data_IF_032492076245
#
_entry.id   IF_032492076245
#
_cell.length_a   1.000
_cell.length_b   1.000
_cell.length_c   1.000
_cell.angle_alpha   90.00
_cell.angle_beta   90.00
_cell.angle_gamma   90.00
#
_symmetry.space_group_name_H-M   'P 1'
#
loop_
_entity.id
_entity.type
_entity.pdbx_description
1 polymer ?
#
# COMPACT_ATOMS: atom_id res chain seq x y z
N UNK A 1 -22.74 -6.43 11.15
CA UNK A 1 -23.35 -4.48 11.33
C UNK A 1 -22.47 -3.92 12.63
N UNK A 2 -21.57 -3.17 11.88
CA UNK A 2 -21.01 -1.89 12.47
C UNK A 2 -21.44 -1.11 13.85
N UNK A 3 -20.92 -1.62 14.94
CA UNK A 3 -21.35 -1.19 16.27
C UNK A 3 -20.93 0.12 16.48
N UNK A 4 -21.12 1.05 15.15
CA UNK A 4 -21.08 2.49 15.12
C UNK A 4 -22.31 3.03 16.13
N UNK A 5 -22.17 4.23 16.92
CA UNK A 5 -22.84 4.97 17.83
C UNK A 5 -23.60 5.55 16.38
N UNK A 6 -25.61 6.23 16.76
CA UNK A 6 -26.05 6.46 15.64
C UNK A 6 -25.68 8.28 15.30
N UNK A 7 -24.96 8.56 16.36
CA UNK A 7 -24.55 10.24 15.73
C UNK A 7 -23.36 9.68 14.72
N UNK A 8 -22.17 8.79 15.18
CA UNK A 8 -21.48 9.02 13.99
C UNK A 8 -21.78 8.40 12.19
N UNK A 9 -23.08 7.58 12.68
CA UNK A 9 -23.46 7.23 11.86
C UNK A 9 -24.08 8.64 10.43
N UNK A 10 -24.82 9.11 11.30
CA UNK A 10 -25.88 10.32 10.97
C UNK A 10 -24.59 11.48 10.19
N UNK A 11 -23.54 11.42 10.90
CA UNK A 11 -22.41 12.73 10.60
C UNK A 11 -21.38 12.11 9.12
N UNK A 12 -21.41 10.90 9.54
CA UNK A 12 -20.48 10.40 7.96
C UNK A 12 -21.46 9.96 7.18
N UNK A 13 -22.87 9.66 7.00
CA UNK A 13 -23.85 9.20 5.98
C UNK A 13 -24.50 10.54 5.77
N UNK A 14 -23.94 11.89 5.32
CA UNK A 14 -25.01 13.22 5.55
C UNK A 14 -23.68 13.68 4.48
N UNK A 15 -23.97 14.86 3.53
CA UNK A 15 -23.66 16.06 2.64
C UNK A 15 -22.53 16.57 3.19
N UNK A 16 -21.61 16.49 4.65
CA UNK A 16 -20.85 16.90 5.17
C UNK A 16 -19.63 16.22 4.60
N UNK A 17 -19.47 15.15 4.17
CA UNK A 17 -18.23 14.40 4.18
C UNK A 17 -17.66 14.72 2.66
N UNK A 18 -16.33 15.68 2.91
CA UNK A 18 -15.55 15.64 1.89
C UNK A 18 -15.46 15.19 0.28
N UNK A 19 -14.93 14.00 0.92
CA UNK A 19 -15.03 12.71 -0.15
C UNK A 19 -15.84 11.76 -0.32
N UNK A 20 -17.15 12.20 -0.66
CA UNK A 20 -18.33 11.75 -0.72
C UNK A 20 -18.63 12.24 -2.06
N UNK A 21 -18.69 11.81 -3.17
CA UNK A 21 -18.82 12.11 -4.89
C UNK A 21 -19.99 11.11 -4.98
N UNK A 22 -21.44 12.36 -5.21
CA UNK A 22 -22.62 10.97 -5.82
C UNK A 22 -22.13 11.36 -7.32
N UNK A 23 -22.43 9.99 -7.91
CA UNK A 23 -22.30 9.48 -9.50
C UNK A 23 -24.15 8.96 -9.67
N UNK A 24 -24.26 9.39 -10.84
CA UNK A 24 -25.52 9.06 -11.60
C UNK A 24 -26.05 7.38 -10.76
N UNK A 25 -24.73 6.52 -11.00
CA UNK A 25 -25.30 4.79 -10.25
C UNK A 25 -25.11 4.72 -8.59
N UNK A 26 -24.25 5.55 -8.74
CA UNK A 26 -23.69 5.22 -7.12
C UNK A 26 -23.11 6.10 -6.40
N UNK A 27 -22.80 6.10 -4.85
CA UNK A 27 -21.89 7.23 -4.35
C UNK A 27 -20.38 6.66 -4.29
N UNK A 28 -19.70 7.29 -4.83
CA UNK A 28 -18.11 6.99 -4.59
C UNK A 28 -17.60 8.10 -2.94
N UNK A 29 -16.58 7.43 -2.84
CA UNK A 29 -15.74 7.98 -1.72
C UNK A 29 -14.16 8.18 -2.62
N UNK A 30 -13.72 9.24 -2.69
CA UNK A 30 -12.87 9.83 -3.48
C UNK A 30 -11.15 10.49 -2.26
N UNK A 31 -11.62 9.59 -1.28
CA UNK A 31 -10.88 9.32 -0.14
C UNK A 31 -9.38 8.77 -0.53
N UNK A 32 -8.34 9.23 -0.93
CA UNK A 32 -6.69 8.67 -1.01
C UNK A 32 -7.00 7.33 -1.22
N UNK A 33 -6.91 6.70 0.28
CA UNK A 33 -7.20 5.42 0.93
C UNK A 33 -8.20 4.60 0.70
N UNK A 34 -9.57 4.89 -0.08
CA UNK A 34 -10.61 4.33 0.08
C UNK A 34 -10.22 3.19 -0.89
N UNK A 35 -11.62 2.08 -1.08
CA UNK A 35 -11.86 1.34 -2.00
C UNK A 35 -13.04 2.06 -3.33
N UNK A 36 -12.89 2.92 -2.93
CA UNK A 36 -13.80 3.95 -4.01
C UNK A 36 -14.77 3.66 -3.81
N UNK A 37 -15.57 3.12 -2.56
CA UNK A 37 -16.63 2.65 -2.32
C UNK A 37 -17.43 3.40 -1.27
N UNK A 38 -18.95 4.40 -0.80
CA UNK A 38 -19.24 4.96 -0.02
C UNK A 38 -19.57 4.28 0.89
N UNK A 39 -19.29 3.15 1.59
CA UNK A 39 -19.61 2.55 2.70
C UNK A 39 -18.76 2.81 4.51
N UNK A 40 -19.68 3.32 5.37
CA UNK A 40 -19.34 2.94 6.84
C UNK A 40 -18.19 1.72 7.05
N UNK A 41 -17.95 0.59 6.87
CA UNK A 41 -17.44 -0.80 7.26
C UNK A 41 -16.10 -0.50 6.57
N UNK A 42 -16.27 0.05 5.53
CA UNK A 42 -15.14 0.60 4.22
C UNK A 42 -14.45 2.06 4.37
N UNK A 43 -14.94 2.71 5.61
CA UNK A 43 -14.53 4.23 5.21
C UNK A 43 -13.34 4.39 5.67
N UNK A 44 -11.67 4.48 5.64
CA UNK A 44 -10.56 4.98 6.32
C UNK A 44 -11.28 6.29 7.47
N UNK A 45 -12.10 7.31 7.14
CA UNK A 45 -12.17 8.22 8.62
C UNK A 45 -12.86 7.36 9.30
N UNK A 46 -13.71 6.28 9.22
CA UNK A 46 -14.62 6.03 10.32
C UNK A 46 -14.07 5.05 11.02
N UNK A 47 -13.74 3.90 10.13
CA UNK A 47 -12.80 2.87 11.02
C UNK A 47 -11.64 3.28 11.85
N UNK A 48 -11.07 2.92 13.03
CA UNK A 48 -10.36 3.06 13.42
C UNK A 48 -9.12 2.12 13.12
N UNK A 49 -9.39 0.84 12.77
CA UNK A 49 -8.57 -0.30 11.92
C UNK A 49 -9.12 -0.43 10.89
N UNK A 50 -7.89 0.14 9.53
CA UNK A 50 -8.49 0.21 8.26
C UNK A 50 -7.33 -0.54 7.46
N UNK A 51 -7.55 -0.99 6.53
CA UNK A 51 -6.80 -1.56 5.54
C UNK A 51 -7.19 -1.24 4.33
N UNK A 52 -6.07 -1.47 2.94
CA UNK A 52 -6.18 -1.52 1.66
C UNK A 52 -5.40 -0.99 0.79
N UNK A 53 -5.28 -2.11 -0.11
CA UNK A 53 -4.04 -1.74 -1.12
C UNK A 53 -4.67 -0.30 -2.24
N UNK A 54 -3.32 0.38 -2.20
CA UNK A 54 -3.29 1.62 -2.99
C UNK A 54 -1.73 1.43 -4.36
N UNK A 55 -2.30 2.01 -5.24
CA UNK A 55 -1.46 2.41 -6.47
C UNK A 55 -0.31 3.51 -5.84
N UNK A 56 0.48 3.43 -5.98
CA UNK A 56 1.16 4.78 -5.69
C UNK A 56 2.36 4.96 -6.85
N UNK A 57 3.48 6.44 -7.23
CA UNK A 57 4.02 6.07 -8.27
C UNK A 57 5.56 5.32 -8.25
N UNK A 58 5.33 4.97 -6.65
CA UNK A 58 6.64 3.61 -6.40
C UNK A 58 6.24 2.61 -6.59
N UNK A 59 4.73 2.41 -6.44
CA UNK A 59 4.42 1.02 -7.01
C UNK A 59 3.04 0.62 -5.95
N UNK A 60 3.21 -0.68 -5.50
CA UNK A 60 2.25 -1.13 -5.08
C UNK A 60 1.83 -1.03 -3.23
N UNK A 61 0.87 -0.41 -2.53
CA UNK A 61 1.53 -0.18 -1.36
C UNK A 61 0.38 -0.57 -0.44
N UNK A 62 0.23 -1.39 0.43
CA UNK A 62 -0.57 -1.84 1.70
C UNK A 62 -0.60 -0.82 2.83
N UNK A 63 -2.03 0.12 2.79
CA UNK A 63 -2.18 1.57 3.86
C UNK A 63 -2.53 0.49 4.67
N UNK A 64 -1.99 0.54 5.81
CA UNK A 64 -2.64 0.33 7.58
C UNK A 64 -3.18 1.20 8.22
N UNK A 65 -4.25 1.69 8.57
CA UNK A 65 -4.46 2.29 9.99
C UNK A 65 -4.97 1.49 11.33
N UNK A 66 -4.07 2.74 11.94
CA UNK A 66 -4.24 1.83 14.13
C UNK A 66 -4.43 3.22 14.50
N UNK A 67 -5.47 2.62 15.82
CA UNK A 67 -5.59 4.07 16.73
C UNK A 67 -4.83 4.48 17.59
N UNK A 68 -4.19 5.51 17.54
CA UNK A 68 -3.35 5.99 18.57
C UNK A 68 -3.25 7.28 19.72
N UNK A 69 -2.52 7.12 20.56
CA UNK A 69 -3.31 8.09 21.75
C UNK A 69 -3.07 9.36 21.45
N UNK A 70 -2.15 9.94 20.16
CA UNK A 70 -1.44 11.19 19.98
C UNK A 70 -2.14 11.41 19.25
N UNK A 71 -2.97 10.62 18.01
CA UNK A 71 -3.75 11.33 16.74
C UNK A 71 -4.77 11.03 16.61
N UNK A 72 -5.96 12.39 16.45
CA UNK A 72 -6.89 11.77 16.17
C UNK A 72 -7.48 10.98 15.03
N UNK A 73 -6.85 11.29 13.82
CA UNK A 73 -6.75 10.22 12.53
C UNK A 73 -5.67 8.62 12.54
N UNK A 74 -5.44 8.40 13.99
CA UNK A 74 -4.89 7.39 13.67
C UNK A 74 -3.45 7.41 13.09
N UNK A 75 -2.75 6.51 13.80
CA UNK A 75 -1.26 6.40 12.69
C UNK A 75 -1.77 5.62 11.32
N UNK A 76 -0.95 5.80 10.20
CA UNK A 76 -0.80 4.92 9.06
C UNK A 76 0.48 4.82 9.11
N UNK A 77 0.51 2.81 8.44
CA UNK A 77 1.89 3.01 8.22
C UNK A 77 1.40 2.50 6.50
N UNK A 78 2.66 2.36 5.96
CA UNK A 78 2.78 1.93 4.30
C UNK A 78 3.79 0.94 4.30
N UNK A 79 2.97 -0.16 3.62
CA UNK A 79 3.83 -1.20 3.43
C UNK A 79 4.15 -1.30 1.74
N UNK A 80 5.57 -1.70 1.18
CA UNK A 80 5.53 -2.13 0.19
C UNK A 80 5.44 -3.43 -0.40
N UNK A 81 4.15 -3.89 -1.52
CA UNK A 81 4.28 -5.19 -2.24
C UNK A 81 4.82 -5.35 -2.82
N UNK A 82 5.73 -6.20 -3.02
CA UNK A 82 6.79 -6.64 -4.16
C UNK A 82 5.46 -7.80 -4.69
N UNK A 83 4.65 -7.07 -6.11
CA UNK A 83 3.69 -8.07 -6.36
C UNK A 83 4.69 -8.70 -7.78
N UNK A 84 4.39 -9.92 -7.85
CA UNK A 84 4.68 -10.40 -9.03
C UNK A 84 3.12 -11.38 -9.57
N UNK A 85 3.74 -12.26 -10.46
CA UNK A 85 2.64 -12.81 -11.25
C UNK A 85 2.43 -14.45 -10.30
N UNK A 86 3.26 -14.86 -9.63
CA UNK A 86 2.83 -16.25 -9.23
C UNK A 86 2.94 -16.16 -7.44
N UNK A 87 3.49 -14.79 -7.06
CA UNK A 87 3.61 -14.89 -5.17
C UNK A 87 2.17 -14.06 -5.05
N UNK A 88 1.04 -14.49 -5.25
CA UNK A 88 -0.52 -14.41 -4.83
C UNK A 88 -0.74 -14.76 -3.40
N UNK A 89 -0.43 -15.58 -3.38
CA UNK A 89 -0.39 -16.67 -1.78
C UNK A 89 0.39 -16.16 -1.07
N UNK A 90 2.01 -15.38 -1.21
CA UNK A 90 2.80 -15.26 -0.22
C UNK A 90 1.98 -13.38 0.35
N UNK A 91 1.75 -12.66 -0.78
CA UNK A 91 1.33 -11.25 -0.77
C UNK A 91 -0.07 -11.18 0.49
N UNK A 92 -1.10 -12.45 0.28
CA UNK A 92 -2.09 -12.56 0.54
C UNK A 92 -1.82 -12.87 2.08
N UNK A 93 -0.49 -13.72 2.16
CA UNK A 93 0.01 -13.76 3.87
C UNK A 93 0.50 -12.82 4.67
N UNK A 94 0.97 -11.79 3.69
CA UNK A 94 1.67 -10.93 4.38
C UNK A 94 0.78 -9.81 4.83
N UNK A 95 -0.49 -9.37 4.06
CA UNK A 95 -2.07 -8.84 4.42
C UNK A 95 -2.59 -9.09 5.22
N UNK A 96 -2.70 -10.55 5.42
CA UNK A 96 -3.34 -11.22 6.33
C UNK A 96 -2.97 -10.75 7.72
N UNK A 97 -1.45 -10.52 8.66
CA UNK A 97 -0.58 -10.69 9.28
C UNK A 97 -0.21 -9.35 9.19
N UNK A 98 -0.16 -8.50 8.74
CA UNK A 98 0.09 -6.85 8.96
C UNK A 98 -1.41 -6.33 8.98
N UNK A 99 -2.00 -6.60 8.54
CA UNK A 99 -3.43 -5.90 8.67
C UNK A 99 -4.26 -7.10 9.49
N UNK A 100 -3.74 -7.52 10.81
CA UNK A 100 -4.52 -7.93 11.86
C UNK A 100 -5.10 -6.80 12.57
N UNK A 101 -6.54 -7.16 13.36
CA UNK A 101 -7.23 -6.24 13.45
C UNK A 101 -8.65 -5.25 12.35
N UNK A 102 -8.58 -5.39 11.41
CA UNK A 102 -9.23 -4.39 10.51
C UNK A 102 -10.89 -5.54 10.31
N UNK A 103 -11.81 -5.55 10.33
CA UNK A 103 -12.89 -5.63 10.29
C UNK A 103 -13.18 -6.99 9.25
N UNK A 104 -13.81 -7.87 9.16
CA UNK A 104 -14.23 -9.02 8.52
C UNK A 104 -14.26 -8.17 7.20
N UNK A 105 -15.64 -7.43 6.77
CA UNK A 105 -15.89 -7.11 5.79
C UNK A 105 -14.42 -6.23 5.18
N UNK A 106 -13.85 -5.67 5.66
CA UNK A 106 -12.85 -4.91 4.90
C UNK A 106 -11.41 -5.76 4.67
N UNK A 107 -11.36 -7.21 5.81
CA UNK A 107 -10.51 -7.96 4.75
C UNK A 107 -10.88 -8.75 3.72
N UNK A 108 -12.15 -8.89 3.79
CA UNK A 108 -12.94 -9.72 2.57
C UNK A 108 -12.82 -8.91 0.93
N UNK A 109 -12.88 -7.49 1.48
CA UNK A 109 -12.95 -6.66 0.02
C UNK A 109 -11.63 -6.59 -0.45
N UNK A 110 -10.62 -6.56 0.70
CA UNK A 110 -8.88 -6.44 0.64
C UNK A 110 -8.64 -7.35 -0.10
N UNK A 111 -8.98 -8.61 0.27
CA UNK A 111 -8.92 -10.04 -0.24
C UNK A 111 -9.09 -9.93 -1.65
N UNK A 112 -10.27 -9.60 -1.89
CA UNK A 112 -10.87 -9.45 -3.63
C UNK A 112 -10.45 -8.59 -4.29
N UNK A 113 -9.96 -6.96 -3.88
CA UNK A 113 -9.22 -6.52 -4.41
C UNK A 113 -7.80 -6.90 -5.11
N UNK A 114 -7.54 -7.61 -3.73
CA UNK A 114 -5.66 -8.38 -4.60
C UNK A 114 -5.58 -9.03 -5.44
N UNK A 115 -6.58 -10.07 -5.29
CA UNK A 115 -7.36 -10.95 -6.05
C UNK A 115 -7.26 -10.62 -7.76
N UNK A 116 -7.80 -9.18 -7.50
CA UNK A 116 -8.46 -8.55 -8.79
C UNK A 116 -6.90 -8.03 -9.47
N UNK A 117 -6.06 -7.67 -9.01
CA UNK A 117 -5.06 -7.08 -9.29
C UNK A 117 -3.98 -8.34 -10.18
N UNK A 118 -4.33 -9.27 -9.67
CA UNK A 118 -3.42 -10.63 -10.02
C UNK A 118 -4.01 -10.78 -10.91
N UNK A 119 -5.89 -10.98 -10.94
CA UNK A 119 -5.78 -11.45 -12.55
C UNK A 119 -6.04 -10.59 -13.22
N UNK A 120 -6.09 -9.12 -13.51
CA UNK A 120 -5.69 -8.39 -13.97
C UNK A 120 -4.49 -8.23 -14.72
N UNK A 121 -3.41 -8.72 -14.27
CA UNK A 121 -1.96 -8.86 -14.14
C UNK A 121 -1.58 -9.85 -15.53
N UNK A 122 -2.27 -11.23 -14.95
CA UNK A 122 -2.65 -12.41 -15.37
C UNK A 122 -3.17 -12.20 -17.33
N UNK A 123 -3.99 -11.26 -17.07
CA UNK A 123 -4.56 -11.04 -18.10
C UNK A 123 -4.02 -10.30 -19.07
N UNK A 124 -3.19 -8.85 -18.78
CA UNK A 124 -2.58 -8.00 -19.39
C UNK A 124 -0.87 -8.93 -20.13
N UNK A 125 -0.56 -9.72 -19.47
CA UNK A 125 0.57 -10.75 -20.12
C UNK A 125 0.13 -11.82 -21.10
N UNK A 126 -1.31 -12.25 -20.64
CA UNK A 126 -1.94 -12.84 -21.70
C UNK A 126 -2.01 -12.10 -23.43
N UNK A 127 -2.40 -11.09 -22.93
CA UNK A 127 -2.57 -10.17 -23.83
C UNK A 127 -1.10 -9.50 -24.82
N UNK A 128 -0.38 -10.12 -24.17
CA UNK A 128 1.26 -9.40 -24.81
C UNK A 128 1.32 -7.86 -24.24
N UNK A 129 0.45 -7.52 -23.43
CA UNK A 129 0.51 -6.00 -22.88
C UNK A 129 1.96 -5.89 -22.09
N UNK A 130 2.26 -4.83 -22.16
CA UNK A 130 3.34 -4.67 -20.59
C UNK A 130 2.49 -3.91 -19.35
N UNK A 131 3.32 -4.35 -18.30
CA UNK A 131 2.67 -4.02 -16.86
C UNK A 131 3.52 -3.21 -16.23
N UNK A 132 3.20 -1.58 -16.84
CA UNK A 132 4.08 -0.96 -16.23
C UNK A 132 4.56 -1.02 -14.37
N UNK A 133 3.54 -1.41 -13.76
CA UNK A 133 4.37 -1.56 -12.57
C UNK A 133 5.30 -2.98 -12.12
N UNK A 134 5.39 -4.05 -13.20
CA UNK A 134 5.98 -4.86 -12.90
C UNK A 134 7.85 -4.64 -13.60
N UNK A 135 8.04 -3.78 -14.64
CA UNK A 135 8.93 -3.22 -15.03
C UNK A 135 9.28 -2.15 -14.36
N UNK A 136 8.82 -1.50 -14.13
CA UNK A 136 9.43 -0.34 -12.53
C UNK A 136 10.61 -0.97 -11.66
N UNK A 137 9.75 -2.05 -11.64
CA UNK A 137 10.34 -2.62 -10.43
C UNK A 137 11.52 -2.92 -10.57
N UNK A 138 11.55 -3.86 -11.59
CA UNK A 138 12.90 -4.05 -12.84
C UNK A 138 14.00 -3.61 -12.54
N UNK A 139 13.40 -1.93 -13.08
CA UNK A 139 14.28 -1.27 -13.23
C UNK A 139 14.81 -0.75 -12.15
N UNK A 140 13.98 -0.36 -11.09
CA UNK A 140 14.87 -0.16 -9.55
C UNK A 140 15.55 -1.00 -9.47
N UNK A 141 15.61 -2.76 -8.99
CA UNK A 141 16.02 -3.39 -8.51
C UNK A 141 17.40 -3.61 -9.33
N UNK A 142 17.61 -3.59 -11.26
CA UNK A 142 18.62 -3.63 -11.60
C UNK A 142 19.43 -2.01 -11.00
N UNK A 143 18.94 -1.07 -10.78
CA UNK A 143 19.58 0.36 -10.39
C UNK A 143 20.41 0.25 -9.07
N UNK A 144 19.47 -0.70 -8.42
CA UNK A 144 20.31 -0.81 -6.85
C UNK A 144 21.32 -1.95 -6.84
N UNK A 145 20.94 -2.93 -7.82
CA UNK A 145 22.24 -3.86 -7.96
C UNK A 145 23.24 -3.66 -8.08
N UNK A 146 23.49 -2.26 -9.41
CA UNK A 146 24.21 -1.63 -10.08
C UNK A 146 25.53 -0.64 -8.96
N UNK A 147 24.64 -0.33 -7.98
CA UNK A 147 24.90 0.41 -6.74
C UNK A 147 25.89 -0.38 -5.94
N UNK A 148 25.54 -1.43 -5.41
CA UNK A 148 25.92 -2.26 -4.49
C UNK A 148 27.12 -2.83 -5.36
N UNK A 149 27.34 -3.09 -6.27
CA UNK A 149 28.42 -3.92 -7.07
C UNK A 149 29.97 -3.22 -7.06
N UNK A 150 29.39 -1.51 -7.48
CA UNK A 150 30.65 -0.25 -7.50
C UNK A 150 31.35 -0.27 -6.29
N UNK A 151 30.86 -0.46 -4.69
CA UNK A 151 31.22 0.34 -3.73
C UNK A 151 32.17 -0.23 -2.99
N UNK A 152 32.37 -2.01 -3.37
CA UNK A 152 33.68 -2.97 -2.76
C UNK A 152 34.47 -3.38 -3.77
N UNK A 153 35.66 -2.17 -4.49
CA UNK A 153 37.46 -2.79 -4.25
C UNK A 153 37.86 -1.66 -4.23
N UNK A 154 38.48 -0.36 -3.61
CA UNK A 154 39.25 0.34 -3.11
C UNK A 154 39.65 0.57 -1.95
N UNK A 155 40.60 -0.54 -1.20
CA UNK A 155 41.03 -0.06 -0.30
C UNK A 155 42.08 -0.85 0.12
N UNK A 156 43.22 -1.02 -1.57
CA UNK A 156 44.76 -1.61 -1.17
C UNK A 156 45.20 -0.21 -1.39
N UNK A 157 46.44 0.09 -0.16
CA UNK A 157 47.57 -0.03 -0.19
C UNK A 157 47.99 1.79 -0.59
N UNK A 158 48.75 2.48 0.33
CA UNK A 158 49.61 3.29 0.17
C UNK A 158 50.22 3.40 1.23
N UNK A 159 51.28 2.94 1.88
CA UNK A 159 51.99 3.12 2.54
C UNK A 159 52.73 4.31 2.19
N UNK A 160 52.72 5.30 3.44
CA UNK A 160 53.99 6.35 3.11
C UNK A 160 55.19 6.47 3.92
N UNK A 161 56.07 5.90 3.95
CA UNK A 161 57.59 6.13 4.51
C UNK A 161 57.60 8.19 4.19
N UNK A 162 58.78 8.21 4.88
CA UNK A 162 59.34 9.51 5.46
C UNK A 162 59.15 10.60 6.19
N UNK A 163 59.84 10.93 6.93
CA UNK A 163 61.21 11.10 7.11
C UNK A 163 61.94 12.44 8.30
N UNK A 164 62.65 12.10 9.03
CA UNK A 164 62.95 12.76 9.23
C UNK A 164 62.84 14.59 10.01
N UNK A 165 62.33 15.11 11.22
CA UNK A 165 63.91 15.82 11.48
C UNK A 165 62.99 17.09 13.15
N UNK A 166 63.91 17.13 14.06
CA UNK A 166 64.27 17.97 14.93
C UNK A 166 64.91 17.24 15.73
#
# INVERSE_FOLDING_TARGET
MASLPIYKRILYSTVFCAYRHPTPRKIECRHPFSFRICDLDLCPIVQEYFANVIFLPEGIFLVIKTPSENKAAGEWKRIPLKITLDNEEEVMSIIKKEAEGISDKNMEVLKERVHRIYERYRFLKEKGKEIPILEEIEEIEEKVGEEEEEEYWEEEGTEYEEGESS
#
